data_IF_060041039495
#
_entry.id   IF_060041039495
#
_cell.length_a   1.000
_cell.length_b   1.000
_cell.length_c   1.000
_cell.angle_alpha   90.00
_cell.angle_beta   90.00
_cell.angle_gamma   90.00
#
_symmetry.space_group_name_H-M   'P 1'
#
loop_
_entity.id
_entity.type
_entity.pdbx_description
1 polymer ?
#
# COMPACT_ATOMS: atom_id res chain seq x y z
N UNK A 1 4.30 2.54 -37.69
CA UNK A 1 3.47 3.38 -36.79
C UNK A 1 3.79 3.00 -35.77
N UNK A 2 4.26 3.79 -34.87
CA UNK A 2 5.16 3.34 -33.44
C UNK A 2 3.25 3.84 -32.58
N UNK A 3 3.19 2.68 -31.74
CA UNK A 3 1.95 3.44 -30.69
C UNK A 3 2.72 4.31 -30.09
N UNK A 4 2.16 5.27 -30.41
CA UNK A 4 2.37 6.96 -29.37
C UNK A 4 1.91 6.86 -28.01
N UNK A 5 2.53 7.62 -27.40
CA UNK A 5 1.93 7.99 -26.10
C UNK A 5 0.52 8.05 -26.16
N UNK A 6 0.25 8.77 -26.67
CA UNK A 6 -1.43 9.28 -27.71
C UNK A 6 -2.00 7.85 -27.31
N UNK A 7 -2.11 6.97 -28.14
CA UNK A 7 -2.90 5.88 -28.18
C UNK A 7 -2.82 4.74 -26.72
N UNK A 8 -1.78 4.99 -25.96
CA UNK A 8 -1.64 4.14 -24.58
C UNK A 8 -3.12 5.17 -23.61
N UNK A 9 -2.83 7.04 -24.06
CA UNK A 9 -3.71 7.60 -23.11
C UNK A 9 -5.17 7.17 -23.63
N UNK A 10 -5.65 7.13 -24.89
CA UNK A 10 -6.51 6.35 -25.26
C UNK A 10 -7.12 5.20 -24.34
N UNK A 11 -6.38 4.21 -24.65
CA UNK A 11 -7.02 2.83 -23.91
C UNK A 11 -7.23 2.97 -22.84
N UNK A 12 -6.13 3.67 -21.84
CA UNK A 12 -6.13 3.81 -20.31
C UNK A 12 -7.59 4.33 -20.46
N UNK A 13 -8.01 5.33 -21.06
CA UNK A 13 -9.03 6.28 -21.08
C UNK A 13 -10.43 5.51 -21.50
N UNK A 14 -10.75 4.47 -22.33
CA UNK A 14 -11.39 3.39 -22.47
C UNK A 14 -11.69 2.57 -21.53
N UNK A 15 -10.33 1.94 -20.53
CA UNK A 15 -10.35 1.11 -19.66
C UNK A 15 -11.17 1.68 -18.34
N UNK A 16 -10.61 3.19 -18.30
CA UNK A 16 -11.05 3.61 -17.15
C UNK A 16 -12.57 3.95 -16.77
N UNK A 17 -13.17 3.86 -18.00
CA UNK A 17 -14.77 4.01 -18.45
C UNK A 17 -15.59 2.64 -18.12
N UNK A 18 -14.97 1.92 -18.62
CA UNK A 18 -15.37 0.45 -18.05
C UNK A 18 -15.28 -0.10 -16.87
N UNK A 19 -14.09 0.24 -16.79
CA UNK A 19 -14.18 -0.69 -15.01
C UNK A 19 -13.96 0.51 -14.00
N UNK A 20 -13.79 2.14 -14.40
CA UNK A 20 -13.78 3.00 -13.36
C UNK A 20 -12.64 3.70 -12.79
N UNK A 21 -12.88 4.64 -12.73
CA UNK A 21 -11.53 5.40 -11.66
C UNK A 21 -10.93 4.72 -10.68
N UNK A 22 -11.54 3.96 -9.89
CA UNK A 22 -11.72 3.46 -8.57
C UNK A 22 -10.71 1.90 -8.52
N UNK A 23 -11.36 1.60 -10.10
CA UNK A 23 -11.22 0.04 -9.82
C UNK A 23 -9.13 0.28 -10.35
N UNK A 24 -9.08 0.42 -10.81
CA UNK A 24 -7.65 0.71 -11.61
C UNK A 24 -6.63 0.46 -10.12
N UNK A 25 -6.86 1.47 -9.07
CA UNK A 25 -6.18 1.29 -7.80
C UNK A 25 -6.18 0.07 -6.62
N UNK A 26 -7.75 0.02 -6.92
CA UNK A 26 -8.51 -1.19 -6.00
C UNK A 26 -7.61 -2.59 -6.99
N UNK A 27 -7.55 -2.95 -8.04
CA UNK A 27 -6.83 -3.85 -8.68
C UNK A 27 -5.36 -3.93 -8.42
N UNK A 28 -4.52 -2.78 -8.36
CA UNK A 28 -3.34 -2.89 -8.10
C UNK A 28 -2.92 -3.26 -6.72
N UNK A 29 -3.59 -2.80 -5.76
CA UNK A 29 -3.57 -3.05 -4.21
C UNK A 29 -3.83 -4.63 -4.16
N UNK A 30 -4.95 -5.30 -4.56
CA UNK A 30 -5.15 -6.81 -4.63
C UNK A 30 -3.68 -7.35 -5.38
N UNK A 31 -3.40 -7.20 -6.31
CA UNK A 31 -2.44 -7.85 -6.86
C UNK A 31 -1.04 -7.43 -6.44
N UNK A 32 -0.88 -6.34 -6.00
CA UNK A 32 0.15 -6.00 -5.59
C UNK A 32 0.38 -7.31 -3.75
N UNK A 33 -0.55 -6.99 -2.83
CA UNK A 33 -0.60 -8.06 -2.07
C UNK A 33 -0.59 -9.43 -2.35
N UNK A 34 -1.02 -9.98 -3.41
CA UNK A 34 -0.83 -11.25 -3.76
C UNK A 34 0.47 -11.46 -4.27
N UNK A 35 1.13 -11.09 -5.10
CA UNK A 35 2.66 -10.66 -5.97
C UNK A 35 3.46 -10.60 -4.21
N UNK A 36 3.08 -10.08 -3.19
CA UNK A 36 3.76 -9.44 -2.36
C UNK A 36 3.87 -11.16 -1.14
N UNK A 37 2.74 -11.74 -1.34
CA UNK A 37 2.49 -12.86 -0.63
C UNK A 37 3.36 -14.06 -1.24
N UNK A 38 2.76 -14.30 -2.37
CA UNK A 38 3.61 -14.94 -3.41
C UNK A 38 4.89 -15.21 -3.13
N UNK A 39 5.66 -13.73 -2.98
CA UNK A 39 7.25 -13.80 -3.38
C UNK A 39 7.40 -14.34 -1.73
N UNK A 40 6.84 -14.16 -0.80
CA UNK A 40 7.08 -14.20 0.52
C UNK A 40 6.82 -15.98 0.55
N UNK A 41 5.86 -16.27 0.18
CA UNK A 41 6.17 -18.15 0.16
C UNK A 41 7.24 -18.59 -0.98
N UNK A 42 8.11 -18.12 -1.69
CA UNK A 42 8.53 -18.50 -2.72
C UNK A 42 9.98 -19.08 -1.93
N UNK A 43 10.56 -17.42 -1.35
CA UNK A 43 11.31 -17.17 -0.68
C UNK A 43 11.76 -18.34 0.71
N UNK A 44 10.25 -18.38 1.54
CA UNK A 44 10.42 -19.46 2.74
C UNK A 44 10.83 -20.77 2.37
N UNK A 45 9.90 -20.81 1.04
CA UNK A 45 10.10 -22.35 0.44
C UNK A 45 11.54 -22.89 0.33
N UNK A 46 11.77 -21.87 -0.57
CA UNK A 46 13.14 -21.86 -1.30
C UNK A 46 14.29 -21.82 0.21
N UNK A 47 13.86 -21.37 0.91
CA UNK A 47 15.05 -20.89 1.97
C UNK A 47 14.76 -22.02 3.69
N UNK A 48 13.62 -22.79 3.23
CA UNK A 48 13.20 -24.24 3.56
C UNK A 48 14.43 -25.41 3.09
N UNK A 49 14.67 -24.90 2.63
CA UNK A 49 16.06 -26.41 1.98
C UNK A 49 17.41 -25.88 2.64
N UNK A 50 18.12 -24.33 3.05
CA UNK A 50 19.16 -23.99 3.81
C UNK A 50 18.98 -23.51 4.99
N UNK A 51 19.10 -23.57 5.55
CA UNK A 51 18.85 -23.09 6.71
C UNK A 51 19.78 -21.87 7.21
N UNK A 52 19.59 -20.49 8.14
CA UNK A 52 20.06 -19.34 8.45
C UNK A 52 20.18 -18.10 7.96
N UNK A 53 19.39 -17.32 8.08
CA UNK A 53 19.56 -16.29 8.47
C UNK A 53 18.26 -15.14 9.41
N UNK A 54 18.25 -14.44 10.11
CA UNK A 54 17.17 -13.75 10.45
C UNK A 54 17.41 -12.20 10.05
N UNK A 55 17.29 -11.82 8.88
CA UNK A 55 17.49 -10.26 9.02
C UNK A 55 16.41 -9.43 7.73
N UNK A 56 15.54 -8.51 8.16
CA UNK A 56 15.27 -7.24 7.86
C UNK A 56 14.07 -6.83 7.16
N UNK A 57 13.99 -5.90 7.55
CA UNK A 57 12.96 -5.33 6.74
C UNK A 57 11.33 -4.99 6.22
N UNK A 58 10.90 -4.64 7.25
CA UNK A 58 9.82 -3.71 7.22
C UNK A 58 10.08 -2.30 6.45
N UNK A 59 9.77 -1.80 5.32
CA UNK A 59 9.69 -0.50 5.16
C UNK A 59 8.09 -0.17 5.47
N UNK A 60 7.74 0.34 6.62
CA UNK A 60 6.01 0.48 6.88
C UNK A 60 5.93 1.77 6.08
N UNK A 61 5.69 1.74 4.57
CA UNK A 61 4.77 3.33 3.60
C UNK A 61 4.25 2.17 2.94
N UNK A 62 2.52 2.38 2.95
CA UNK A 62 1.63 3.51 3.37
C UNK A 62 0.67 3.04 3.50
N UNK A 63 0.14 2.86 4.79
CA UNK A 63 -0.91 2.84 5.30
C UNK A 63 -1.76 4.12 5.47
N UNK A 64 -2.45 4.23 4.67
CA UNK A 64 -3.33 5.66 4.69
C UNK A 64 -3.27 6.28 5.70
N UNK A 65 -2.82 7.88 5.90
CA UNK A 65 -2.94 8.73 6.50
C UNK A 65 -4.30 9.57 6.22
N UNK A 66 -5.58 9.22 6.86
CA UNK A 66 -6.87 9.71 6.20
C UNK A 66 -7.90 9.96 7.13
N UNK A 67 -7.95 9.66 8.68
CA UNK A 67 -8.96 10.15 9.57
C UNK A 67 -8.11 10.08 10.98
N UNK A 68 -8.13 11.80 11.24
CA UNK A 68 -7.99 11.81 12.67
C UNK A 68 -9.26 12.00 13.15
N UNK A 69 -9.71 11.60 14.17
CA UNK A 69 -10.73 12.12 15.37
C UNK A 69 -9.95 12.99 16.04
N UNK A 70 -10.49 14.23 15.85
CA UNK A 70 -10.11 15.13 17.14
C UNK A 70 -10.52 14.68 18.56
N UNK A 71 -10.12 14.42 19.21
CA UNK A 71 -10.31 14.68 21.00
C UNK A 71 -9.32 15.30 21.44
N UNK A 72 -9.64 16.35 21.75
CA UNK A 72 -9.58 16.93 23.32
C UNK A 72 -9.18 15.93 24.58
N UNK A 73 -8.22 16.50 24.96
CA UNK A 73 -7.51 17.09 26.30
C UNK A 73 -7.90 18.08 26.57
N UNK A 74 -8.47 18.55 27.48
CA UNK A 74 -8.11 19.91 28.37
C UNK A 74 -7.59 19.54 29.17
N UNK A 75 -6.43 20.44 29.39
CA UNK A 75 -5.49 20.05 30.60
C UNK A 75 -5.82 20.41 31.63
N UNK A 76 -5.88 19.35 32.88
CA UNK A 76 -6.12 19.46 34.45
C UNK A 76 -4.02 20.73 34.65
N UNK A 77 -4.74 22.01 34.78
CA UNK A 77 -3.53 22.66 35.50
C UNK A 77 -3.93 22.50 37.12
N UNK A 78 -3.79 21.92 37.68
CA UNK A 78 -3.10 21.49 38.90
C UNK A 78 -2.10 22.65 39.38
N UNK A 79 -2.30 23.43 39.10
CA UNK A 79 -0.81 24.53 40.14
C UNK A 79 -1.76 24.64 41.24
N UNK A 80 -1.87 24.08 42.31
CA UNK A 80 -1.61 24.40 43.93
C UNK A 80 -0.74 25.33 44.38
N UNK A 81 -1.51 26.19 44.71
CA UNK A 81 -0.25 27.00 45.79
C UNK A 81 -0.99 28.69 45.91
N UNK A 82 -2.21 28.66 46.42
CA UNK A 82 -2.64 29.77 47.54
C UNK A 82 -3.59 29.30 48.31
#
# INVERSE_FOLDING_TARGET
MMIGTTEIIVIAVAALVLFGATALPKFARSLGQAKKEFQKGIKEGAASETEDEPEKETPKASSGRGKKPKRKKQSPKQSRKS
#
